data_IF_108626549362
#
_entry.id   IF_108626549362
#
_cell.length_a   1.000
_cell.length_b   1.000
_cell.length_c   1.000
_cell.angle_alpha   90.00
_cell.angle_beta   90.00
_cell.angle_gamma   90.00
#
_symmetry.space_group_name_H-M   'P 1'
#
loop_
_entity.id
_entity.type
_entity.pdbx_description
1 polymer ?
#
# COMPACT_ATOMS: atom_id res chain seq x y z
N UNK A 1 -7.81 -4.19 -9.69
CA UNK A 1 -7.38 -3.83 -8.02
C UNK A 1 -8.09 -5.20 -7.27
N UNK A 2 -9.27 -5.21 -7.38
CA UNK A 2 -10.20 -6.77 -6.82
C UNK A 2 -9.13 -7.97 -6.85
N UNK A 3 -8.96 -8.17 -8.17
CA UNK A 3 -7.72 -9.36 -8.06
C UNK A 3 -6.60 -9.08 -7.27
N UNK A 4 -5.57 -9.05 -7.42
CA UNK A 4 -4.62 -8.07 -6.37
C UNK A 4 -5.16 -8.79 -4.91
N UNK A 5 -6.12 -8.26 -4.25
CA UNK A 5 -6.18 -8.22 -3.26
C UNK A 5 -6.70 -9.67 -2.64
N UNK A 6 -7.43 -10.57 -3.66
CA UNK A 6 -7.78 -11.53 -3.69
C UNK A 6 -6.96 -12.71 -3.82
N UNK A 7 -5.79 -12.36 -4.75
CA UNK A 7 -4.28 -13.14 -4.58
C UNK A 7 -3.37 -13.13 -3.23
N UNK A 8 -3.86 -12.53 -2.94
CA UNK A 8 -3.03 -12.03 -1.11
C UNK A 8 -3.81 -12.77 -0.36
N UNK A 9 -4.89 -12.61 -0.64
CA UNK A 9 -5.75 -12.91 0.49
C UNK A 9 -5.83 -14.71 0.54
N UNK A 10 -5.69 -15.15 -0.46
CA UNK A 10 -6.13 -16.27 -1.11
C UNK A 10 -4.28 -17.72 -0.60
N UNK A 11 -3.34 -16.77 -1.26
CA UNK A 11 -2.24 -17.10 -0.70
C UNK A 11 -2.24 -16.98 0.96
N UNK A 12 -2.57 -16.25 1.37
CA UNK A 12 -2.03 -16.31 3.26
C UNK A 12 -3.07 -17.23 3.75
N UNK A 13 -4.44 -17.58 3.08
CA UNK A 13 -5.18 -18.95 3.59
C UNK A 13 -4.98 -20.09 3.07
N UNK A 14 -4.25 -20.44 1.72
CA UNK A 14 -3.25 -21.67 1.36
C UNK A 14 -2.11 -21.90 2.36
N UNK A 15 -1.30 -20.65 2.62
CA UNK A 15 -0.41 -20.80 4.00
C UNK A 15 -1.18 -21.39 5.14
N UNK A 16 -2.24 -21.40 5.41
CA UNK A 16 -2.72 -21.68 6.99
C UNK A 16 -2.52 -20.32 8.07
N UNK A 17 -2.46 -19.05 7.27
CA UNK A 17 -1.74 -17.87 8.23
C UNK A 17 -2.69 -16.90 8.67
N UNK A 18 -3.12 -16.65 9.45
CA UNK A 18 -4.00 -15.79 10.31
C UNK A 18 -3.95 -14.44 10.08
N UNK A 19 -4.65 -13.69 9.64
CA UNK A 19 -4.25 -11.95 9.53
C UNK A 19 -3.50 -11.22 10.68
N UNK A 20 -4.02 -11.93 11.58
CA UNK A 20 -3.32 -11.44 12.93
C UNK A 20 -1.85 -12.05 12.81
N UNK A 21 -1.27 -12.87 12.65
CA UNK A 21 0.18 -13.75 12.53
C UNK A 21 1.05 -13.11 11.53
N UNK A 22 -0.02 -12.62 10.42
CA UNK A 22 0.79 -11.43 8.90
C UNK A 22 1.24 -10.58 9.26
N UNK A 23 -0.07 -9.96 10.17
CA UNK A 23 0.36 -8.39 10.84
C UNK A 23 1.43 -8.39 11.93
N UNK A 24 1.67 -9.33 12.97
CA UNK A 24 3.13 -9.62 13.43
C UNK A 24 3.74 -9.56 13.30
N UNK A 25 4.32 -10.73 12.43
CA UNK A 25 5.37 -11.09 11.51
C UNK A 25 5.77 -9.96 10.68
N UNK A 26 5.10 -9.43 10.02
CA UNK A 26 5.31 -8.16 8.87
C UNK A 26 5.46 -7.11 9.71
N UNK A 27 5.19 -6.45 10.64
CA UNK A 27 5.00 -5.04 11.60
C UNK A 27 4.17 -4.28 10.29
N UNK A 28 3.12 -4.75 9.79
CA UNK A 28 2.22 -4.27 9.04
C UNK A 28 0.36 -4.55 10.13
N UNK A 29 0.06 -3.02 10.41
CA UNK A 29 -1.02 -2.78 11.25
C UNK A 29 -1.68 -3.82 10.72
N UNK A 30 -2.59 -4.75 11.26
CA UNK A 30 -3.56 -5.50 11.04
C UNK A 30 -5.08 -4.19 10.28
N UNK A 31 -5.24 -3.52 10.33
CA UNK A 31 -6.58 -2.74 9.80
C UNK A 31 -6.27 -2.47 8.53
N UNK A 32 -4.57 -2.54 7.79
CA UNK A 32 -3.90 -2.12 6.40
C UNK A 32 -4.20 -3.62 5.89
N UNK A 33 -3.54 -4.57 6.60
CA UNK A 33 -3.66 -6.05 5.68
C UNK A 33 -5.05 -5.98 5.59
N UNK A 34 -6.03 -5.71 6.15
CA UNK A 34 -7.23 -5.91 6.22
C UNK A 34 -7.89 -4.89 4.66
N UNK A 35 -7.32 -3.90 5.04
CA UNK A 35 -7.85 -2.71 3.86
C UNK A 35 -6.91 -3.19 2.38
N UNK A 36 -5.95 -3.78 2.84
CA UNK A 36 -5.13 -4.29 1.31
C UNK A 36 -5.96 -6.10 0.64
N UNK A 37 -6.40 -7.11 1.82
CA UNK A 37 -7.34 -7.86 1.13
C UNK A 37 -8.74 -7.80 1.02
N UNK A 38 -9.33 -6.68 1.11
CA UNK A 38 -10.80 -6.28 0.93
C UNK A 38 -10.61 -5.16 -0.01
N UNK A 39 -9.29 -5.15 -0.83
CA UNK A 39 -9.19 -3.88 -1.72
C UNK A 39 -9.65 -2.44 -1.63
N UNK A 40 -9.92 -2.15 -0.63
CA UNK A 40 -10.02 -0.92 0.31
C UNK A 40 -8.49 -0.15 0.40
N UNK A 41 -7.90 0.28 -0.63
CA UNK A 41 -6.76 0.87 -0.51
C UNK A 41 -6.25 2.21 -0.26
N UNK A 42 -8.04 3.22 -0.40
CA UNK A 42 -8.00 4.10 0.11
C UNK A 42 -7.48 4.53 1.61
N UNK A 43 -7.90 3.74 2.64
CA UNK A 43 -7.89 3.47 4.19
C UNK A 43 -6.50 3.36 4.49
N UNK A 44 -5.32 3.09 3.27
CA UNK A 44 -3.85 3.63 4.19
C UNK A 44 -2.71 4.31 3.46
N UNK A 45 -3.86 5.58 3.17
CA UNK A 45 -3.18 6.93 2.84
C UNK A 45 -2.74 6.85 1.87
N UNK A 46 -1.20 7.53 2.02
CA UNK A 46 -0.24 7.71 0.73
C UNK A 46 0.24 6.64 0.12
N UNK A 47 0.11 6.68 -1.31
CA UNK A 47 0.34 5.16 -1.98
C UNK A 47 1.62 4.61 -2.24
N UNK A 48 2.74 5.37 -1.63
CA UNK A 48 4.52 5.31 -0.98
C UNK A 48 4.05 4.43 0.06
N UNK A 49 3.17 4.19 0.69
CA UNK A 49 2.87 3.30 1.92
C UNK A 49 2.26 2.32 1.26
N UNK A 50 1.55 2.21 0.67
CA UNK A 50 0.44 1.00 -0.11
C UNK A 50 1.65 0.03 -0.72
N UNK A 51 2.10 0.58 -1.78
CA UNK A 51 3.25 0.00 -2.71
C UNK A 51 4.46 -0.66 -1.28
N UNK A 52 4.65 -0.14 -0.25
CA UNK A 52 5.72 -0.87 1.03
C UNK A 52 5.10 -1.94 1.14
N UNK A 53 3.86 -1.77 1.78
CA UNK A 53 3.47 -2.84 2.10
C UNK A 53 2.55 -3.88 0.90
N UNK A 54 2.27 -3.51 -0.05
CA UNK A 54 2.46 -4.81 -1.26
C UNK A 54 3.60 -5.59 -0.68
N UNK A 55 5.21 -4.76 -1.12
CA UNK A 55 6.06 -5.83 -1.09
C UNK A 55 6.52 -6.11 0.04
N UNK A 56 6.37 -5.68 1.13
CA UNK A 56 6.52 -6.93 2.78
C UNK A 56 5.53 -8.09 2.44
N UNK A 57 4.00 -7.69 2.04
CA UNK A 57 3.15 -8.58 2.17
C UNK A 57 3.01 -9.90 1.40
N UNK A 58 3.73 -9.54 0.00
CA UNK A 58 3.80 -10.27 -1.29
C UNK A 58 5.09 -11.58 -1.05
N UNK A 59 6.08 -10.81 -0.37
CA UNK A 59 7.51 -11.57 0.51
C UNK A 59 7.02 -11.96 1.40
N UNK A 60 6.30 -11.67 2.31
CA UNK A 60 6.16 -12.33 3.65
C UNK A 60 5.18 -14.00 3.00
N UNK A 61 4.29 -13.55 1.80
CA UNK A 61 3.17 -14.91 1.29
C UNK A 61 4.29 -15.61 0.59
N UNK A 62 5.30 -15.61 -0.16
CA UNK A 62 6.36 -16.16 -0.63
C UNK A 62 6.07 -15.87 -2.49
N UNK A 63 4.97 -14.88 -2.49
CA UNK A 63 4.53 -14.34 -3.74
C UNK A 63 6.22 -13.43 -4.61
N UNK A 64 5.87 -13.04 -5.36
CA UNK A 64 7.05 -12.85 -6.51
C UNK A 64 6.25 -11.43 -6.53
N UNK A 65 7.06 -10.42 -5.68
CA UNK A 65 7.09 -9.26 -5.53
C UNK A 65 7.27 -8.14 -6.33
N UNK A 66 7.47 -8.72 -7.40
CA UNK A 66 7.74 -7.60 -8.70
C UNK A 66 6.30 -7.83 -9.51
N UNK A 67 5.66 -8.56 -9.63
CA UNK A 67 4.59 -9.50 -10.70
C UNK A 67 3.37 -8.33 -9.40
N UNK A 68 3.15 -8.45 -8.25
CA UNK A 68 2.37 -8.06 -7.38
C UNK A 68 2.35 -6.43 -7.89
N UNK A 69 3.74 -5.29 -7.91
CA UNK A 69 3.74 -4.49 -8.23
C UNK A 69 3.42 -4.19 -9.40
N UNK A 70 3.65 -4.79 -10.38
CA UNK A 70 3.53 -4.69 -12.04
C UNK A 70 1.99 -4.04 -12.08
N UNK A 71 1.03 -5.57 -11.54
CA UNK A 71 -0.31 -5.78 -11.55
C UNK A 71 -0.87 -4.75 -10.92
N UNK A 72 -0.22 -3.98 -9.69
CA UNK A 72 -0.65 -2.65 -9.20
C UNK A 72 -0.51 -1.21 -9.93
N UNK A 73 0.68 -1.65 -10.34
CA UNK A 73 0.99 -0.15 -11.55
C UNK A 73 -0.19 -0.46 -12.75
N UNK A 74 -0.30 -1.08 -13.75
CA UNK A 74 -0.86 -1.30 -14.00
C UNK A 74 -2.76 -1.08 -14.35
N UNK A 75 -2.83 -2.27 -12.87
CA UNK A 75 -4.34 -2.27 -12.79
C UNK A 75 -4.64 -0.18 -12.40
N UNK A 76 -3.65 0.28 -11.85
CA UNK A 76 -3.86 1.88 -11.31
C UNK A 76 -3.98 2.67 -12.73
N UNK A 77 -2.90 2.57 -13.91
CA UNK A 77 -2.76 3.19 -15.38
C UNK A 77 -4.28 2.98 -16.01
N UNK A 78 -4.69 2.06 -15.97
CA UNK A 78 -6.27 1.71 -16.68
C UNK A 78 -7.28 2.85 -16.41
N UNK A 79 -7.01 3.22 -14.58
CA UNK A 79 -8.17 3.99 -13.82
C UNK A 79 -7.64 5.36 -13.93
N UNK A 80 -6.58 5.89 -14.52
CA UNK A 80 -6.25 7.49 -14.62
C UNK A 80 -6.47 7.94 -15.82
N UNK A 81 -7.93 8.41 -15.53
CA UNK A 81 -8.41 9.75 -16.08
C UNK A 81 -7.80 10.98 -14.81
N UNK A 82 -6.96 11.90 -15.48
CA UNK A 82 -6.70 13.70 -14.92
C UNK A 82 -6.74 13.45 -13.24
N UNK A 83 -5.53 13.29 -12.72
CA UNK A 83 -5.63 14.06 -11.18
C UNK A 83 -3.71 13.84 -11.10
N UNK A 84 -3.37 14.83 -11.79
CA UNK A 84 -2.15 15.63 -11.06
C UNK A 84 -2.46 16.29 -9.58
N UNK A 85 -1.95 15.63 -8.83
CA UNK A 85 -1.88 16.41 -7.44
C UNK A 85 -1.26 15.29 -5.97
N UNK A 86 -0.42 14.88 -6.52
CA UNK A 86 0.43 14.65 -4.58
C UNK A 86 1.95 14.62 -5.51
N UNK A 87 2.62 15.60 -5.59
CA UNK A 87 4.11 16.31 -5.42
C UNK A 87 4.20 17.38 -5.05
N UNK A 88 3.52 17.89 -4.30
CA UNK A 88 3.34 19.45 -3.73
C UNK A 88 3.88 19.40 -1.90
N UNK A 89 4.34 18.21 -1.90
CA UNK A 89 4.52 18.25 0.16
C UNK A 89 6.17 18.63 0.11
N UNK A 90 6.88 18.63 -0.96
CA UNK A 90 7.94 19.19 -0.63
C UNK A 90 8.24 20.65 -1.09
N UNK A 91 7.06 21.38 -1.74
CA UNK A 91 6.95 22.82 -1.26
C UNK A 91 6.46 23.38 0.14
N UNK A 92 5.46 22.92 0.68
CA UNK A 92 4.80 22.94 2.05
C UNK A 92 5.66 23.15 3.05
N UNK A 93 7.27 22.07 3.18
CA UNK A 93 7.80 22.26 3.73
C UNK A 93 8.83 23.12 3.98
N UNK A 94 9.22 24.01 2.71
CA UNK A 94 9.95 24.97 3.08
C UNK A 94 9.30 26.44 3.10
N UNK A 95 8.15 26.22 3.64
CA UNK A 95 7.00 27.57 3.62
C UNK A 95 7.22 27.52 5.49
N UNK A 96 7.25 26.49 6.68
CA UNK A 96 7.06 26.45 7.95
C UNK A 96 8.27 27.37 8.92
N UNK A 97 9.18 28.56 8.34
CA UNK A 97 9.87 28.58 9.54
C UNK A 97 9.21 30.32 9.19
N UNK A 98 8.15 30.80 10.15
CA UNK A 98 7.58 31.95 10.55
C UNK A 98 8.69 32.72 11.07
N UNK A 99 8.66 34.01 11.14
CA UNK A 99 9.95 34.96 10.72
C UNK A 99 10.39 35.27 12.53
N UNK A 100 11.53 34.93 12.91
CA UNK A 100 11.81 35.93 14.31
C UNK A 100 11.60 38.01 13.65
N UNK A 101 10.59 38.20 14.25
CA UNK A 101 10.43 39.81 14.19
C UNK A 101 12.24 40.56 15.11
N UNK A 102 12.69 41.82 14.45
CA UNK A 102 13.20 42.54 15.26
C UNK A 102 12.92 43.74 14.24
#
# INVERSE_FOLDING_TARGET
MEEIATKLKNQREQLGITLKEAAKDTKIRLEYLQAIESGNFSNIGQEVFLKGFLKIYSDYLNLDTKEIIAEYEAAKSDYNLDSEDQDSLADKLSMNRVSPKL
#
